data_IF_089237145318
#
_entry.id   IF_089237145318
#
_cell.length_a   1.000
_cell.length_b   1.000
_cell.length_c   1.000
_cell.angle_alpha   90.00
_cell.angle_beta   90.00
_cell.angle_gamma   90.00
#
_symmetry.space_group_name_H-M   'P 1'
#
loop_
_entity.id
_entity.type
_entity.pdbx_description
1 polymer ?
#
# COMPACT_ATOMS: atom_id res chain seq x y z
N UNK A 1 3.95 4.88 11.94
CA UNK A 1 3.40 3.95 11.04
C UNK A 1 2.93 4.19 9.61
N UNK A 2 1.46 4.61 9.93
CA UNK A 2 0.74 4.80 8.99
C UNK A 2 1.22 6.30 8.21
N UNK A 3 1.36 7.31 8.74
CA UNK A 3 2.15 8.23 7.60
C UNK A 3 3.18 8.08 7.14
N UNK A 4 4.56 7.12 7.82
CA UNK A 4 5.48 6.78 6.75
C UNK A 4 4.81 5.67 5.62
N UNK A 5 4.07 5.13 6.02
CA UNK A 5 3.36 4.08 4.77
C UNK A 5 2.79 5.32 3.44
N UNK A 6 2.01 6.00 4.26
CA UNK A 6 1.29 7.54 2.94
C UNK A 6 2.49 7.69 2.49
N UNK A 7 3.99 8.21 3.12
CA UNK A 7 4.59 9.37 2.59
C UNK A 7 6.23 8.18 1.40
N UNK A 8 5.49 6.92 1.38
CA UNK A 8 6.95 6.28 1.48
C UNK A 8 7.98 5.62 2.07
N UNK A 9 8.43 6.12 3.39
CA UNK A 9 9.75 6.17 4.11
C UNK A 9 9.96 4.78 4.86
N UNK A 10 10.28 3.72 3.62
CA UNK A 10 10.47 2.25 3.82
C UNK A 10 11.22 2.37 5.09
N UNK A 11 12.48 2.34 4.76
CA UNK A 11 13.55 2.59 6.05
C UNK A 11 13.09 3.08 7.70
N UNK A 12 12.20 3.83 7.81
CA UNK A 12 11.33 4.23 8.91
C UNK A 12 10.81 2.79 8.92
N UNK A 13 10.22 2.07 8.14
CA UNK A 13 9.30 1.20 8.47
C UNK A 13 9.72 -0.46 8.75
N UNK A 14 11.11 -0.30 8.62
CA UNK A 14 11.89 -1.27 8.11
C UNK A 14 12.43 -1.26 9.87
N UNK A 15 12.92 -0.31 10.41
CA UNK A 15 13.79 -0.35 11.69
C UNK A 15 12.11 -0.35 12.72
N UNK A 16 11.10 0.84 12.79
CA UNK A 16 10.20 0.34 13.54
C UNK A 16 9.89 -1.23 13.82
N UNK A 17 9.66 -1.78 12.67
CA UNK A 17 8.99 -3.42 11.96
C UNK A 17 10.37 -4.04 13.25
N UNK A 18 11.43 -4.03 13.16
CA UNK A 18 12.56 -4.49 14.50
C UNK A 18 12.51 -4.50 15.67
N UNK A 19 12.04 -3.17 16.06
CA UNK A 19 11.44 -2.80 16.98
C UNK A 19 10.40 -3.33 18.04
N UNK A 20 9.48 -3.10 17.30
CA UNK A 20 7.86 -3.39 17.80
C UNK A 20 7.04 -3.89 16.74
N UNK A 21 7.36 -5.28 16.31
CA UNK A 21 6.67 -6.18 15.14
C UNK A 21 5.21 -6.11 15.27
N UNK A 22 4.54 -5.89 16.49
CA UNK A 22 3.03 -5.24 16.53
C UNK A 22 2.41 -4.00 15.81
N UNK A 23 3.36 -3.14 15.30
CA UNK A 23 3.36 -2.01 14.63
C UNK A 23 2.65 -2.39 13.53
N UNK A 24 2.93 -3.51 12.68
CA UNK A 24 2.66 -3.79 11.36
C UNK A 24 0.55 -3.72 11.33
N UNK A 25 0.50 -4.17 12.33
CA UNK A 25 -1.08 -4.31 12.78
C UNK A 25 -2.05 -3.28 13.09
N UNK A 26 -1.19 -2.30 13.55
CA UNK A 26 -1.92 -0.56 13.28
C UNK A 26 -3.29 -0.18 12.42
N UNK A 27 -3.83 -0.08 13.08
CA UNK A 27 -5.06 0.51 11.94
C UNK A 27 -5.52 1.88 12.47
N UNK A 28 -6.20 2.89 10.98
CA UNK A 28 -6.72 4.16 11.97
C UNK A 28 -8.07 3.88 11.92
N UNK A 29 -9.01 5.13 11.76
CA UNK A 29 -10.92 5.23 12.32
C UNK A 29 -10.79 4.19 11.33
N UNK A 30 -10.97 4.36 10.13
CA UNK A 30 -11.28 3.94 8.89
C UNK A 30 -11.26 2.25 8.76
N UNK A 31 -10.29 1.56 9.87
CA UNK A 31 -9.77 0.42 10.19
C UNK A 31 -8.81 0.41 8.79
N UNK A 32 -8.34 1.30 8.13
CA UNK A 32 -6.92 1.27 7.32
C UNK A 32 -5.25 1.03 7.90
N UNK A 33 -4.85 -0.15 7.65
CA UNK A 33 -3.47 -0.42 7.96
C UNK A 33 -2.53 -0.04 7.15
N UNK A 34 -1.25 -0.34 7.33
CA UNK A 34 -0.14 -0.10 6.58
C UNK A 34 -0.19 -0.57 5.21
N UNK A 35 -0.89 -1.66 5.19
CA UNK A 35 -1.09 -1.95 3.46
C UNK A 35 -2.20 -1.42 2.41
N UNK A 36 -3.58 -0.93 3.39
CA UNK A 36 -4.16 0.29 2.95
C UNK A 36 -3.60 1.34 2.35
N UNK A 37 -3.27 2.09 3.21
CA UNK A 37 -2.15 3.32 2.92
C UNK A 37 -1.18 3.13 2.13
N UNK A 38 -0.27 2.26 2.44
CA UNK A 38 0.76 2.02 0.58
C UNK A 38 0.09 1.42 -0.12
N UNK A 39 -0.71 1.32 -0.37
CA UNK A 39 -1.70 1.15 -2.00
C UNK A 39 -2.54 1.98 -2.24
N UNK A 40 -2.97 2.61 -1.51
CA UNK A 40 -3.98 4.44 -1.43
C UNK A 40 -3.05 5.25 -2.32
N UNK A 41 -1.85 4.92 -2.07
CA UNK A 41 -0.96 5.99 -2.20
C UNK A 41 0.67 5.48 -2.94
N UNK A 42 0.09 4.12 -3.36
CA UNK A 42 1.08 3.59 -4.54
C UNK A 42 2.37 3.22 -4.28
N UNK A 43 2.85 3.01 -2.67
CA UNK A 43 3.93 2.77 -2.77
C UNK A 43 4.37 1.27 -2.47
N UNK A 44 5.29 0.82 -3.61
CA UNK A 44 5.02 -0.03 -4.31
C UNK A 44 6.37 -1.21 -3.06
N UNK A 45 7.11 -0.13 -2.92
CA UNK A 45 8.45 -0.77 -1.54
C UNK A 45 8.20 -1.19 -0.43
N UNK A 46 7.09 -0.62 -0.25
CA UNK A 46 7.03 -0.64 1.11
C UNK A 46 5.55 -1.77 1.16
N UNK A 47 5.08 -2.05 -0.39
CA UNK A 47 3.81 -2.93 -0.01
C UNK A 47 4.65 -4.20 -0.01
N UNK A 48 5.85 -4.53 -1.35
CA UNK A 48 6.98 -5.77 -1.23
C UNK A 48 6.97 -5.95 0.21
N UNK A 49 7.54 -5.04 0.49
CA UNK A 49 8.37 -5.57 1.87
C UNK A 49 7.54 -6.10 2.88
N UNK A 50 6.54 -5.60 3.05
CA UNK A 50 5.43 -6.23 3.85
C UNK A 50 4.80 -7.15 3.68
N UNK A 51 4.69 -7.52 2.33
CA UNK A 51 4.23 -8.82 1.47
C UNK A 51 5.18 -9.98 1.91
N UNK A 52 6.62 -9.46 1.69
CA UNK A 52 7.49 -10.92 2.36
C UNK A 52 7.33 -10.89 3.30
N UNK A 53 6.75 -10.45 4.24
CA UNK A 53 6.95 -11.19 6.04
C UNK A 53 5.94 -12.38 5.78
N UNK A 54 6.21 -13.18 7.01
CA UNK A 54 4.70 -14.12 7.13
C UNK A 54 4.12 -13.99 7.94
N UNK A 55 2.99 -14.41 7.97
CA UNK A 55 1.30 -14.39 7.74
C UNK A 55 0.76 -13.11 7.11
N UNK A 56 1.56 -12.30 6.43
CA UNK A 56 0.98 -10.77 5.53
C UNK A 56 -0.30 -11.33 4.72
N UNK A 57 -0.14 -12.50 4.28
CA UNK A 57 -1.03 -12.82 2.80
C UNK A 57 -2.30 -12.66 3.05
N UNK A 58 -2.07 -13.34 4.37
CA UNK A 58 -3.55 -13.44 5.03
C UNK A 58 -4.53 -11.99 5.29
N UNK A 59 -3.87 -11.24 5.76
CA UNK A 59 -3.92 -9.89 6.20
C UNK A 59 -4.55 -9.53 4.66
N UNK A 60 -3.62 -9.32 3.68
CA UNK A 60 -3.69 -9.01 2.13
C UNK A 60 -5.08 -9.14 1.68
N UNK A 61 -5.13 -10.41 1.83
CA UNK A 61 -6.38 -11.31 1.30
C UNK A 61 -8.02 -10.79 2.18
N UNK A 62 -7.94 -10.92 2.92
CA UNK A 62 -9.23 -11.17 4.20
C UNK A 62 -9.37 -9.12 4.54
N UNK A 63 -8.82 -8.43 5.06
CA UNK A 63 -8.59 -7.21 5.21
C UNK A 63 -9.68 -6.21 4.58
N UNK A 64 -10.77 -6.18 5.09
CA UNK A 64 -11.80 -5.08 4.90
C UNK A 64 -11.46 -4.03 5.63
N UNK A 65 -11.88 -2.54 4.97
CA UNK A 65 -11.81 -0.94 5.61
C UNK A 65 -13.22 -0.99 6.40
N UNK A 66 -13.34 -0.21 6.86
CA UNK A 66 -15.14 0.40 7.53
C UNK A 66 -15.78 0.47 6.53
N UNK A 67 -15.48 0.83 5.56
CA UNK A 67 -17.19 1.10 3.85
C UNK A 67 -16.86 -0.33 2.94
N UNK A 68 -16.12 -1.31 3.80
CA UNK A 68 -16.38 -2.89 2.76
C UNK A 68 -15.78 -2.62 1.89
N UNK A 69 -13.99 -1.84 1.33
CA UNK A 69 -13.16 -1.85 0.43
C UNK A 69 -12.16 -3.21 0.71
N UNK A 70 -12.02 -3.91 0.20
CA UNK A 70 -10.67 -4.77 0.47
C UNK A 70 -9.33 -3.96 -0.13
N UNK A 71 -8.29 -4.90 -0.30
CA UNK A 71 -7.37 -4.00 -1.46
C UNK A 71 -7.69 -3.86 -2.84
N UNK A 72 -8.28 -4.84 -3.83
CA UNK A 72 -8.64 -4.58 -4.88
C UNK A 72 -9.55 -3.21 -5.20
N UNK A 73 -10.13 -3.05 -4.27
CA UNK A 73 -10.93 -1.86 -4.26
C UNK A 73 -10.47 -0.68 -3.86
N UNK A 74 -9.46 -0.68 -3.21
CA UNK A 74 -8.18 0.85 -2.81
C UNK A 74 -7.28 0.46 -4.18
N UNK A 75 -6.90 -0.37 -4.60
CA UNK A 75 -6.03 -0.29 -5.66
C UNK A 75 -6.68 0.60 -7.01
N UNK A 76 -7.78 0.27 -7.49
CA UNK A 76 -8.45 0.46 -8.16
C UNK A 76 -9.40 2.19 -7.65
N UNK A 77 -9.35 2.59 -6.39
CA UNK A 77 -9.43 4.32 -6.17
C UNK A 77 -8.10 5.38 -6.97
N UNK A 78 -9.03 6.25 -6.77
CA UNK A 78 -7.60 7.18 -7.25
C UNK A 78 -7.08 7.76 -6.44
N UNK A 79 -5.60 7.78 -6.34
CA UNK A 79 -4.31 8.37 -5.81
C UNK A 79 -4.58 9.87 -5.13
N UNK A 80 -4.19 10.39 -4.20
CA UNK A 80 -3.83 11.60 -3.51
C UNK A 80 -3.33 12.16 -4.25
N UNK A 81 -3.59 13.68 -4.32
CA UNK A 81 -3.55 14.72 -5.49
C UNK A 81 -1.91 14.48 -5.63
N UNK A 82 -0.88 14.74 -4.14
CA UNK A 82 0.20 14.67 -4.12
C UNK A 82 1.04 13.26 -4.72
N UNK A 83 0.45 12.54 -5.51
CA UNK A 83 1.04 11.96 -6.46
C UNK A 83 0.77 11.82 -7.42
N UNK A 84 -0.33 12.48 -8.10
CA UNK A 84 -1.16 12.76 -9.24
C UNK A 84 -0.36 13.68 -9.86
N UNK A 85 -0.38 14.62 -9.21
CA UNK A 85 0.88 16.21 -9.36
C UNK A 85 2.15 16.44 -9.72
N UNK A 86 2.55 15.40 -9.67
CA UNK A 86 3.87 14.30 -9.35
C UNK A 86 4.68 14.64 -11.28
N UNK A 87 3.93 15.62 -12.12
CA UNK A 87 4.42 16.48 -13.06
C UNK A 87 4.07 14.61 -14.26
N UNK A 88 2.63 14.45 -14.67
CA UNK A 88 2.73 13.33 -15.70
C UNK A 88 1.21 14.10 -16.64
N UNK A 89 1.58 13.90 -17.69
CA UNK A 89 0.07 14.15 -18.90
C UNK A 89 -0.90 13.09 -18.08
N UNK A 90 -1.91 12.98 -18.74
CA UNK A 90 -2.87 12.37 -18.72
C UNK A 90 -2.30 10.32 -19.14
N UNK A 91 -2.16 10.80 -19.71
CA UNK A 91 -1.56 9.00 -20.66
C UNK A 91 -0.87 8.52 -19.76
N UNK A 92 0.42 8.93 -19.25
CA UNK A 92 1.32 9.02 -18.32
C UNK A 92 1.11 8.52 -16.55
N UNK A 93 -0.33 9.17 -16.56
CA UNK A 93 -0.74 8.83 -15.13
C UNK A 93 -1.82 7.20 -15.50
N UNK A 94 -2.61 7.57 -16.42
CA UNK A 94 -3.59 6.16 -16.81
C UNK A 94 -2.36 4.96 -17.03
N UNK A 95 -0.98 5.22 -17.65
CA UNK A 95 -0.02 3.92 -17.91
C UNK A 95 0.37 3.29 -16.16
N UNK A 96 0.94 4.86 -15.56
CA UNK A 96 1.18 4.27 -14.11
C UNK A 96 0.32 3.58 -13.29
N UNK A 97 -0.73 3.82 -13.26
CA UNK A 97 -1.92 3.13 -12.82
C UNK A 97 -2.43 1.75 -13.22
N UNK A 98 -2.05 1.85 -14.66
CA UNK A 98 -2.41 0.41 -15.02
C UNK A 98 -0.90 -0.40 -14.72
N UNK A 99 -0.01 -0.10 -14.10
CA UNK A 99 1.30 -0.71 -13.77
C UNK A 99 1.50 -0.94 -12.43
N UNK A 100 0.13 -0.32 -11.86
CA UNK A 100 0.24 -0.42 -10.67
C UNK A 100 -0.87 -1.65 -10.10
N UNK A 101 -2.10 -1.41 -10.65
CA UNK A 101 -3.22 -2.55 -10.94
C UNK A 101 -2.28 -3.92 -11.18
N UNK A 102 -1.36 -4.28 -12.04
CA UNK A 102 -0.57 -5.67 -11.67
C UNK A 102 -0.05 -6.05 -11.23
N UNK A 103 0.52 -5.00 -10.19
CA UNK A 103 1.69 -5.54 -8.75
C UNK A 103 0.89 -6.11 -7.83
N UNK A 104 -0.86 -5.65 -7.78
CA UNK A 104 -1.82 -5.93 -6.95
C UNK A 104 -2.33 -7.77 -6.69
N UNK A 105 -2.07 -7.30 -8.34
CA UNK A 105 -2.78 -8.97 -8.62
C UNK A 105 -2.03 -9.77 -8.55
N UNK A 106 -0.61 -9.83 -8.86
CA UNK A 106 0.26 -11.11 -9.57
C UNK A 106 1.64 -9.84 -8.95
N UNK A 107 2.07 -9.84 -7.09
CA UNK A 107 2.84 -9.58 -6.57
C UNK A 107 4.43 -10.38 -6.89
N UNK A 108 3.97 -11.74 -7.26
CA UNK A 108 5.29 -12.40 -7.40
C UNK A 108 5.73 -12.33 -8.53
N UNK A 109 5.90 -11.33 -9.49
CA UNK A 109 6.35 -10.97 -11.03
C UNK A 109 7.45 -9.61 -10.80
N UNK A 110 7.95 -9.38 -9.55
CA UNK A 110 8.25 -8.17 -9.55
C UNK A 110 9.92 -8.63 -8.54
N UNK A 111 10.66 -9.45 -9.03
CA UNK A 111 11.68 -10.22 -8.20
C UNK A 111 12.45 -10.32 -9.89
#
# INVERSE_FOLDING_TARGET
MLEAAKYGIVEFIIEMTRVSPDLLWVVDEDSRGIFSHATLCRREQIFNYIFQLKGSRQVVTSHIDAFDNNMLHLAGMLAPSSELDRRSGAALQMQRELQWFKVIISPALLI
#
